data_IF_991681913217
#
_entry.id   IF_991681913217
#
_cell.length_a   1.000
_cell.length_b   1.000
_cell.length_c   1.000
_cell.angle_alpha   90.00
_cell.angle_beta   90.00
_cell.angle_gamma   90.00
#
_symmetry.space_group_name_H-M   'P 1'
#
loop_
_entity.id
_entity.type
_entity.pdbx_description
1 polymer ?
#
# COMPACT_ATOMS: atom_id res chain seq x y z
N UNK A 1 6.35 -17.59 -16.00
CA UNK A 1 5.15 -18.16 -15.26
C UNK A 1 5.32 -19.91 -14.93
N UNK A 2 5.53 -19.60 -13.69
CA UNK A 2 5.52 -20.88 -12.32
C UNK A 2 5.44 -20.39 -11.03
N UNK A 3 4.07 -20.12 -10.07
CA UNK A 3 4.84 -19.91 -9.22
C UNK A 3 4.75 -21.22 -8.23
N UNK A 4 5.62 -22.18 -7.96
CA UNK A 4 5.25 -22.87 -6.98
C UNK A 4 5.32 -22.80 -5.92
N UNK A 5 4.30 -23.14 -4.76
CA UNK A 5 4.19 -23.05 -3.59
C UNK A 5 5.12 -24.01 -3.45
N UNK A 6 6.29 -23.84 -2.60
CA UNK A 6 7.00 -24.86 -1.85
C UNK A 6 6.70 -24.36 -0.15
N UNK A 7 6.34 -25.59 0.26
CA UNK A 7 6.21 -26.07 2.00
C UNK A 7 7.45 -25.93 2.61
N UNK A 8 7.83 -24.19 2.80
CA UNK A 8 8.50 -23.52 3.76
C UNK A 8 8.58 -21.93 3.33
N UNK A 9 7.91 -21.46 4.28
CA UNK A 9 7.67 -20.34 4.92
C UNK A 9 8.60 -18.45 3.63
N UNK A 10 8.82 -18.86 2.55
CA UNK A 10 9.68 -18.17 1.88
C UNK A 10 9.27 -18.01 0.52
N UNK A 11 9.15 -16.79 0.23
CA UNK A 11 8.91 -17.08 -1.58
C UNK A 11 10.01 -15.97 -2.33
N UNK A 12 10.42 -17.20 -2.68
CA UNK A 12 11.96 -17.26 -3.55
C UNK A 12 11.38 -16.45 -4.98
N UNK A 13 11.38 -14.84 -4.88
CA UNK A 13 11.70 -14.46 -6.47
C UNK A 13 12.41 -14.30 -6.84
N UNK A 14 12.68 -14.95 -8.45
CA UNK A 14 13.68 -15.54 -8.98
C UNK A 14 13.72 -14.17 -10.10
N UNK A 15 14.00 -13.22 -10.18
CA UNK A 15 14.24 -12.19 -11.01
C UNK A 15 15.07 -12.38 -12.21
N UNK A 16 14.39 -13.17 -13.38
CA UNK A 16 14.58 -13.37 -14.67
C UNK A 16 14.65 -12.14 -15.26
N UNK A 17 15.52 -11.32 -15.74
CA UNK A 17 16.14 -10.19 -16.42
C UNK A 17 15.15 -10.56 -18.10
N UNK A 18 13.56 -10.04 -18.56
CA UNK A 18 13.35 -10.24 -19.62
C UNK A 18 13.39 -8.70 -19.65
N UNK A 19 14.02 -8.66 -21.12
CA UNK A 19 14.14 -7.37 -22.01
C UNK A 19 12.82 -7.59 -22.84
N UNK A 20 11.86 -7.03 -22.46
CA UNK A 20 10.87 -6.75 -23.43
C UNK A 20 9.24 -5.90 -22.81
N UNK A 21 9.56 -5.54 -22.03
CA UNK A 21 8.79 -4.42 -21.11
C UNK A 21 8.44 -2.85 -21.65
N UNK A 22 9.64 -2.63 -22.63
CA UNK A 22 8.74 -1.45 -22.98
C UNK A 22 8.16 -1.22 -24.03
N UNK A 23 7.36 -1.84 -24.01
CA UNK A 23 6.84 -1.53 -25.68
C UNK A 23 5.27 -1.51 -25.66
N UNK A 24 4.78 -2.01 -24.53
CA UNK A 24 3.43 -1.90 -24.00
C UNK A 24 2.87 -0.61 -23.60
N UNK A 25 4.27 -0.01 -22.30
CA UNK A 25 4.06 0.92 -21.15
C UNK A 25 4.17 2.26 -21.96
N UNK A 26 5.20 2.32 -22.88
CA UNK A 26 5.11 3.73 -23.39
C UNK A 26 4.18 3.71 -24.44
N UNK A 27 3.32 2.80 -25.17
CA UNK A 27 1.97 2.49 -25.89
C UNK A 27 1.04 3.25 -24.58
N UNK A 28 0.82 2.50 -23.40
CA UNK A 28 -0.40 3.21 -22.99
C UNK A 28 -0.01 4.69 -22.44
N UNK A 29 0.86 5.08 -22.06
CA UNK A 29 1.10 6.08 -21.79
C UNK A 29 1.35 7.09 -22.68
N UNK A 30 1.70 6.78 -24.02
CA UNK A 30 1.53 7.57 -24.77
C UNK A 30 0.04 7.67 -25.27
N UNK A 31 -0.85 7.25 -25.45
CA UNK A 31 -2.41 7.12 -25.35
C UNK A 31 -2.77 7.95 -24.39
N UNK A 32 -2.07 7.69 -22.71
CA UNK A 32 -2.99 8.91 -22.01
C UNK A 32 -2.61 9.91 -22.03
N UNK A 33 -1.34 9.83 -22.47
CA UNK A 33 -0.70 11.59 -23.07
C UNK A 33 -1.53 12.36 -23.86
N UNK A 34 -1.86 11.58 -25.24
CA UNK A 34 -2.79 12.06 -26.03
C UNK A 34 -4.38 12.07 -26.08
N UNK A 35 -4.63 11.46 -25.02
CA UNK A 35 -6.20 11.68 -24.95
C UNK A 35 -6.78 13.17 -24.22
N UNK A 36 -7.76 13.77 -24.99
CA UNK A 36 -8.22 14.93 -24.41
C UNK A 36 -8.60 15.13 -22.73
N UNK A 37 -8.90 13.75 -22.36
CA UNK A 37 -9.26 13.21 -21.64
C UNK A 37 -8.14 13.57 -20.08
N UNK A 38 -7.72 14.73 -19.70
CA UNK A 38 -7.46 14.58 -18.22
C UNK A 38 -8.50 14.15 -17.53
N UNK A 39 -8.62 13.06 -17.10
CA UNK A 39 -9.26 11.90 -16.12
C UNK A 39 -9.89 13.04 -15.12
N UNK A 40 -10.88 13.63 -15.09
CA UNK A 40 -10.91 14.62 -14.03
C UNK A 40 -11.62 13.25 -13.15
N UNK A 41 -10.74 13.09 -12.17
CA UNK A 41 -11.22 12.18 -10.55
C UNK A 41 -11.84 13.39 -10.16
N UNK A 42 -13.11 13.44 -9.29
CA UNK A 42 -13.61 13.68 -8.29
C UNK A 42 -12.90 14.77 -7.88
N UNK A 43 -11.84 16.06 -7.94
CA UNK A 43 -11.13 16.78 -6.97
C UNK A 43 -12.35 16.28 -5.82
N UNK A 44 -11.95 16.22 -5.01
CA UNK A 44 -12.41 16.67 -3.03
C UNK A 44 -12.16 18.09 -3.48
N UNK A 45 -12.72 19.20 -3.47
CA UNK A 45 -12.63 20.93 -3.15
C UNK A 45 -11.87 20.88 -1.74
N UNK A 46 -11.12 20.85 -1.54
CA UNK A 46 -10.38 21.14 -0.35
C UNK A 46 -10.29 22.80 0.28
N UNK A 47 -11.71 23.13 -0.08
CA UNK A 47 -12.39 24.41 0.21
C UNK A 47 -13.45 24.21 1.25
N UNK A 48 -13.84 24.07 2.47
CA UNK A 48 -15.06 24.09 3.09
C UNK A 48 -14.93 23.28 4.05
N UNK A 49 -14.41 22.98 4.33
CA UNK A 49 -13.98 22.15 6.08
C UNK A 49 -13.42 23.84 7.35
N UNK A 50 -14.31 24.46 7.25
CA UNK A 50 -14.29 25.19 9.28
C UNK A 50 -14.66 24.04 10.12
N UNK A 51 -14.41 24.41 11.39
CA UNK A 51 -14.41 23.61 12.29
C UNK A 51 -16.50 23.87 12.70
N UNK A 52 -16.66 22.68 13.14
CA UNK A 52 -18.14 22.94 14.07
C UNK A 52 -18.93 21.31 14.08
N UNK A 53 -18.65 21.05 15.33
CA UNK A 53 -19.66 20.25 16.44
C UNK A 53 -21.10 19.46 15.95
N UNK A 54 -21.10 18.36 16.09
CA UNK A 54 -21.93 17.18 16.75
C UNK A 54 -22.57 16.73 15.80
N UNK A 55 -22.78 15.32 16.58
CA UNK A 55 -23.41 13.91 16.46
C UNK A 55 -25.05 13.89 15.16
N UNK A 56 -24.71 13.23 14.12
CA UNK A 56 -25.62 11.67 14.58
C UNK A 56 -25.74 10.39 13.15
N UNK A 57 -25.81 9.49 13.79
CA UNK A 57 -25.74 8.43 12.99
C UNK A 57 -27.22 8.53 12.21
N UNK A 58 -26.63 8.31 10.65
CA UNK A 58 -27.60 7.78 9.79
C UNK A 58 -26.74 6.86 8.87
N UNK A 59 -27.88 5.67 8.63
CA UNK A 59 -26.82 4.47 7.74
C UNK A 59 -27.03 5.18 6.06
N UNK A 60 -26.18 4.71 5.22
CA UNK A 60 -25.67 4.94 4.32
C UNK A 60 -26.61 5.02 3.07
N UNK A 61 -27.44 6.15 2.01
CA UNK A 61 -28.62 5.53 1.46
C UNK A 61 -27.77 4.86 -0.07
N UNK A 62 -28.68 3.84 -0.30
CA UNK A 62 -28.82 3.32 -1.76
C UNK A 62 -29.04 4.44 -2.73
N UNK A 63 -27.88 4.87 -3.59
CA UNK A 63 -28.32 6.28 -4.56
C UNK A 63 -29.07 5.51 -5.91
N UNK A 64 -30.59 5.75 -5.99
CA UNK A 64 -30.90 5.82 -7.27
C UNK A 64 -30.59 6.94 -7.95
N UNK A 65 -30.91 6.43 -9.57
CA UNK A 65 -30.29 7.17 -10.62
C UNK A 65 -30.70 8.68 -10.55
N UNK A 66 -30.09 9.62 -11.12
CA UNK A 66 -30.51 11.17 -11.58
C UNK A 66 -30.67 10.79 -13.19
N UNK A 67 -31.91 11.39 -13.47
CA UNK A 67 -32.45 11.25 -15.07
C UNK A 67 -31.19 13.13 -15.81
N UNK A 68 -30.60 12.61 -16.05
CA UNK A 68 -30.07 14.18 -17.40
C UNK A 68 -30.68 14.50 -18.69
N UNK A 69 -31.26 15.71 -18.32
CA UNK A 69 -31.89 16.48 -19.28
C UNK A 69 -30.68 16.83 -20.75
N UNK A 70 -31.30 16.25 -21.86
CA UNK A 70 -30.44 16.09 -22.87
C UNK A 70 -29.75 17.74 -23.27
N UNK A 71 -28.63 17.88 -23.68
CA UNK A 71 -27.93 18.83 -24.39
C UNK A 71 -27.29 18.07 -24.93
N UNK A 72 -28.16 18.29 -26.45
CA UNK A 72 -27.57 17.88 -27.98
C UNK A 72 -26.19 18.18 -28.41
N UNK A 73 -25.33 17.18 -27.76
CA UNK A 73 -23.98 16.78 -28.87
C UNK A 73 -23.86 15.57 -29.71
N UNK A 74 -23.81 15.86 -31.05
CA UNK A 74 -24.22 14.83 -32.35
C UNK A 74 -23.40 12.97 -31.94
N UNK A 75 -24.19 12.53 -32.10
CA UNK A 75 -23.74 11.05 -31.46
C UNK A 75 -22.53 10.02 -32.26
N UNK A 76 -21.81 10.76 -33.01
CA UNK A 76 -20.27 10.86 -33.39
C UNK A 76 -18.96 10.70 -32.60
N UNK A 77 -19.15 11.46 -31.53
CA UNK A 77 -18.31 12.05 -30.64
C UNK A 77 -18.28 10.70 -29.96
N UNK A 78 -19.65 10.21 -29.28
CA UNK A 78 -19.90 9.01 -28.26
C UNK A 78 -19.18 8.13 -28.47
N UNK A 79 -19.58 7.43 -29.51
CA UNK A 79 -18.84 5.93 -30.01
C UNK A 79 -17.26 5.87 -30.29
N UNK A 80 -16.62 7.06 -30.72
CA UNK A 80 -15.03 6.84 -30.71
C UNK A 80 -14.81 6.62 -29.02
N UNK A 81 -15.30 7.73 -28.52
CA UNK A 81 -15.12 7.87 -26.98
C UNK A 81 -15.48 6.78 -26.13
N UNK A 82 -16.35 6.07 -25.91
CA UNK A 82 -16.43 5.04 -25.55
C UNK A 82 -15.45 3.82 -25.78
N UNK A 83 -15.23 3.84 -27.42
CA UNK A 83 -14.29 2.67 -27.90
C UNK A 83 -12.93 2.93 -27.33
N UNK A 84 -12.25 4.12 -27.01
CA UNK A 84 -10.87 4.49 -26.39
C UNK A 84 -10.89 4.11 -24.89
N UNK A 85 -12.09 4.19 -24.25
CA UNK A 85 -12.18 4.22 -22.85
C UNK A 85 -12.04 2.90 -22.52
N UNK A 86 -12.96 1.68 -23.18
CA UNK A 86 -12.94 0.71 -23.04
C UNK A 86 -11.52 0.04 -23.81
N UNK A 87 -10.62 0.15 -24.56
CA UNK A 87 -9.56 -0.05 -24.82
C UNK A 87 -8.89 0.22 -23.74
N UNK A 88 -8.70 1.39 -23.60
CA UNK A 88 -7.52 2.00 -22.06
C UNK A 88 -8.38 1.14 -21.17
N UNK A 89 -9.45 0.48 -20.51
CA UNK A 89 -9.64 -0.31 -19.39
C UNK A 89 -9.10 -1.69 -19.74
N UNK A 90 -9.30 -2.09 -20.82
CA UNK A 90 -8.34 -3.42 -21.06
C UNK A 90 -7.35 -3.35 -21.18
N UNK A 91 -6.27 -2.17 -21.34
CA UNK A 91 -4.79 -2.09 -21.07
C UNK A 91 -4.75 -2.20 -19.30
N UNK A 92 -5.39 -1.48 -18.74
CA UNK A 92 -5.16 -1.34 -17.32
C UNK A 92 -5.32 -2.89 -16.69
N UNK A 93 -6.37 -3.48 -16.91
CA UNK A 93 -6.83 -4.69 -16.98
C UNK A 93 -5.44 -5.49 -16.78
N UNK A 94 -4.44 -5.51 -17.68
CA UNK A 94 -3.35 -5.82 -18.36
C UNK A 94 -2.46 -5.79 -16.87
N UNK A 95 -2.44 -4.71 -16.06
CA UNK A 95 -1.62 -4.29 -15.47
C UNK A 95 -1.18 -4.82 -14.26
N UNK A 96 0.00 -4.74 -13.76
CA UNK A 96 0.61 -6.49 -12.57
C UNK A 96 1.44 -5.91 -12.39
N UNK A 97 1.76 -5.29 -11.78
CA UNK A 97 3.90 -4.27 -10.82
C UNK A 97 3.50 -5.34 -9.24
N UNK A 98 4.80 -5.36 -8.99
CA UNK A 98 5.14 -5.47 -8.08
C UNK A 98 6.67 -5.03 -7.57
N UNK A 99 6.34 -3.98 -6.55
CA UNK A 99 7.54 -3.21 -5.95
C UNK A 99 7.80 -4.38 -4.57
N UNK A 100 9.27 -3.95 -4.77
CA UNK A 100 9.66 -4.88 -3.64
C UNK A 100 9.81 -3.18 -2.30
N UNK A 101 9.01 -3.36 -1.33
CA UNK A 101 9.54 -2.03 -0.49
C UNK A 101 10.45 -2.61 0.56
N UNK A 102 10.22 -3.33 1.41
CA UNK A 102 11.09 -3.64 2.51
C UNK A 102 12.06 -4.43 2.45
N UNK A 103 13.31 -5.00 2.63
CA UNK A 103 13.97 -5.83 2.69
C UNK A 103 15.25 -5.81 4.02
N UNK A 104 14.94 -7.02 4.03
CA UNK A 104 15.81 -7.76 5.39
C UNK A 104 16.85 -8.55 5.24
N UNK A 105 17.84 -7.96 6.05
CA UNK A 105 19.09 -8.95 5.83
C UNK A 105 19.24 -9.91 7.00
N UNK A 106 19.11 -11.44 6.16
CA UNK A 106 19.28 -12.22 7.04
C UNK A 106 20.65 -12.82 7.08
N UNK A 107 21.96 -12.97 7.74
CA UNK A 107 23.01 -12.90 7.31
C UNK A 107 23.57 -12.53 6.04
N UNK A 108 23.85 -13.37 5.26
CA UNK A 108 24.41 -12.94 4.00
C UNK A 108 23.07 -12.62 2.99
N UNK A 109 21.93 -13.40 3.22
CA UNK A 109 21.01 -13.33 2.31
C UNK A 109 19.99 -11.89 3.06
N UNK A 110 19.83 -11.47 1.53
CA UNK A 110 18.52 -10.42 1.45
C UNK A 110 16.87 -11.22 1.06
N UNK A 111 16.36 -10.73 1.88
CA UNK A 111 14.67 -11.14 2.18
C UNK A 111 13.93 -10.02 1.39
N UNK A 112 13.03 -9.90 0.62
CA UNK A 112 12.56 -8.96 0.84
C UNK A 112 10.84 -9.46 2.13
N UNK A 113 10.75 -8.82 2.61
CA UNK A 113 9.53 -9.14 3.48
C UNK A 113 8.51 -8.35 3.61
N UNK A 114 8.64 -7.10 2.97
CA UNK A 114 7.29 -6.23 2.58
C UNK A 114 7.37 -5.83 0.80
N UNK A 115 6.50 -5.79 0.30
CA UNK A 115 6.09 -5.28 -1.32
C UNK A 115 4.98 -5.42 -1.31
N UNK A 116 4.63 -3.93 -2.68
CA UNK A 116 3.15 -3.58 -3.26
C UNK A 116 2.96 -4.05 -4.37
N UNK A 117 1.40 -4.20 -4.34
CA UNK A 117 1.60 -4.82 -6.45
C UNK A 117 0.56 -3.61 -6.78
N UNK A 118 0.51 -3.44 -8.12
CA UNK A 118 -0.50 -2.26 -8.54
C UNK A 118 -1.31 -3.30 -10.01
N UNK A 119 -2.28 -3.52 -9.17
CA UNK A 119 -3.65 -4.38 -10.31
C UNK A 119 -4.92 -3.27 -10.26
N UNK A 120 -5.50 -3.97 -11.09
CA UNK A 120 -6.67 -3.91 -11.90
C UNK A 120 -7.89 -4.30 -10.83
N UNK A 121 -8.74 -3.60 -9.35
CA UNK A 121 -9.72 -4.14 -9.58
C UNK A 121 -10.91 -3.75 -9.80
N UNK A 122 -11.56 -5.31 -10.01
CA UNK A 122 -12.95 -5.46 -10.57
C UNK A 122 -13.50 -4.49 -9.82
N UNK A 123 -13.70 -4.56 -8.18
CA UNK A 123 -14.78 -4.04 -7.53
C UNK A 123 -15.02 -2.43 -7.77
N UNK A 124 -13.48 -1.95 -7.74
CA UNK A 124 -13.74 -0.55 -7.75
C UNK A 124 -13.60 0.07 -8.93
N UNK A 125 -13.38 -0.51 -10.13
CA UNK A 125 -13.32 -0.20 -11.67
C UNK A 125 -11.85 0.34 -11.41
N UNK A 126 -10.79 0.35 -10.78
CA UNK A 126 -9.49 1.13 -11.00
C UNK A 126 -8.75 0.37 -10.52
N UNK A 127 -6.96 1.02 -11.08
CA UNK A 127 -5.96 0.15 -10.03
C UNK A 127 -6.19 0.41 -8.93
N UNK A 128 -5.44 -0.31 -8.13
CA UNK A 128 -5.30 -0.31 -6.63
C UNK A 128 -3.72 -0.63 -6.12
N UNK A 129 -3.59 0.26 -5.50
CA UNK A 129 -1.93 0.07 -4.52
C UNK A 129 -2.41 -1.12 -3.37
N UNK A 130 -1.68 -2.14 -3.40
CA UNK A 130 -1.90 -3.24 -2.52
C UNK A 130 -0.32 -3.31 -1.58
N UNK A 131 -0.29 -2.99 -0.64
CA UNK A 131 0.76 -2.89 0.33
C UNK A 131 0.12 -4.62 0.96
N UNK A 132 1.42 -5.53 0.49
CA UNK A 132 1.54 -6.72 1.28
C UNK A 132 3.03 -6.87 2.14
N UNK A 133 2.39 -7.09 3.39
CA UNK A 133 3.24 -7.34 4.57
C UNK A 133 3.09 -8.76 5.21
N UNK A 134 4.20 -9.35 5.75
CA UNK A 134 4.43 -10.68 6.31
C UNK A 134 3.06 -10.59 7.23
N UNK A 135 3.03 -11.77 6.79
CA UNK A 135 1.55 -12.65 7.36
C UNK A 135 1.65 -13.13 8.61
N UNK A 136 1.27 -12.20 9.59
CA UNK A 136 0.85 -13.38 10.85
C UNK A 136 -0.18 -13.80 11.34
N UNK A 137 -0.54 -15.50 12.06
CA UNK A 137 -1.49 -16.11 12.20
C UNK A 137 -2.34 -15.23 13.44
N UNK A 138 -3.26 -15.73 14.17
CA UNK A 138 -3.90 -14.95 15.27
C UNK A 138 -3.01 -15.50 16.54
N UNK A 139 -2.09 -16.55 16.57
CA UNK A 139 -1.41 -16.77 17.78
C UNK A 139 -0.14 -15.66 17.75
N UNK A 140 0.40 -15.72 16.38
CA UNK A 140 1.65 -14.86 15.92
C UNK A 140 1.39 -13.57 16.87
N UNK A 141 0.05 -13.18 15.92
CA UNK A 141 -0.71 -11.66 16.30
C UNK A 141 -0.68 -11.25 17.68
N UNK A 142 -1.08 -12.23 18.68
CA UNK A 142 -1.73 -12.12 19.91
C UNK A 142 -0.28 -11.91 20.77
N UNK A 143 0.75 -12.52 20.64
CA UNK A 143 1.90 -12.92 21.26
C UNK A 143 2.82 -11.75 20.99
N UNK A 144 2.50 -11.23 19.68
CA UNK A 144 3.38 -10.01 19.00
C UNK A 144 3.01 -8.55 19.99
N UNK A 145 1.47 -8.80 19.85
CA UNK A 145 0.61 -7.09 20.78
C UNK A 145 1.27 -7.48 22.22
N UNK A 146 1.25 -8.73 22.88
CA UNK A 146 2.39 -8.64 24.44
C UNK A 146 3.84 -8.53 24.48
N UNK A 147 4.73 -9.10 23.52
CA UNK A 147 5.76 -8.49 23.49
C UNK A 147 5.86 -6.89 23.20
N UNK A 148 4.96 -6.47 22.41
CA UNK A 148 4.81 -4.99 22.40
C UNK A 148 4.85 -4.19 23.46
N UNK A 149 3.99 -4.54 23.93
CA UNK A 149 3.17 -3.45 25.54
C UNK A 149 4.30 -3.95 26.56
N UNK A 150 4.98 -5.14 26.80
CA UNK A 150 5.89 -5.13 27.38
C UNK A 150 7.34 -4.32 26.79
N UNK A 151 7.22 -3.83 25.69
CA UNK A 151 8.45 -3.10 25.25
C UNK A 151 7.90 -1.90 25.24
N UNK A 152 6.92 -1.58 25.12
CA UNK A 152 6.60 0.18 25.68
C UNK A 152 6.59 0.40 26.66
N UNK A 153 6.05 -0.22 27.73
CA UNK A 153 6.44 0.21 29.22
C UNK A 153 8.07 0.33 29.37
N UNK A 154 8.97 -0.66 28.90
CA UNK A 154 10.37 -0.45 28.97
C UNK A 154 11.33 0.68 28.39
N UNK A 155 10.59 0.61 27.24
CA UNK A 155 10.99 1.84 26.40
C UNK A 155 11.14 3.42 26.98
N UNK A 156 11.95 4.08 27.44
CA UNK A 156 11.83 5.39 28.58
C UNK A 156 13.24 5.70 27.05
N UNK A 157 12.76 6.03 25.96
CA UNK A 157 13.47 6.05 24.73
C UNK A 157 13.23 7.32 23.96
N UNK A 158 13.86 8.46 23.84
CA UNK A 158 13.02 9.19 22.48
C UNK A 158 14.07 8.76 20.83
N UNK A 159 13.34 7.86 20.29
CA UNK A 159 14.28 7.73 19.09
C UNK A 159 14.20 8.58 18.14
N UNK A 160 13.67 9.97 18.24
CA UNK A 160 13.71 11.48 17.28
C UNK A 160 15.10 11.31 17.31
N UNK A 161 15.73 11.25 18.95
CA UNK A 161 17.42 11.75 19.06
C UNK A 161 18.24 10.92 18.66
N UNK A 162 18.33 9.78 18.34
CA UNK A 162 18.86 8.42 17.66
C UNK A 162 19.02 8.31 16.46
N UNK A 163 20.37 7.83 15.83
CA UNK A 163 20.10 7.52 14.63
C UNK A 163 19.89 6.36 14.35
N UNK A 164 18.73 5.95 12.54
CA UNK A 164 18.46 4.90 12.60
C UNK A 164 18.92 3.49 12.58
N UNK A 165 20.86 3.71 12.32
CA UNK A 165 20.88 2.31 12.20
C UNK A 165 21.17 1.73 14.20
N UNK A 166 21.04 2.90 14.47
CA UNK A 166 21.11 2.94 16.72
C UNK A 166 19.96 2.49 16.99
N UNK A 167 19.62 2.86 16.47
CA UNK A 167 17.73 2.98 16.95
C UNK A 167 17.64 1.43 16.96
N UNK A 168 17.30 1.17 15.41
CA UNK A 168 17.42 -0.44 14.97
C UNK A 168 18.39 -1.16 16.22
N UNK A 169 19.38 -1.24 16.01
CA UNK A 169 20.09 -2.49 16.79
C UNK A 169 19.39 -2.44 18.32
N UNK A 170 18.79 -0.90 19.09
CA UNK A 170 18.65 -1.15 20.54
C UNK A 170 17.05 -1.80 21.01
N UNK A 171 16.50 -1.57 19.30
CA UNK A 171 15.19 -2.25 19.73
C UNK A 171 15.05 -3.21 19.83
N UNK A 172 15.78 -4.16 18.57
CA UNK A 172 15.81 -5.57 18.17
C UNK A 172 16.69 -5.80 19.62
N UNK A 173 17.57 -5.25 20.08
CA UNK A 173 18.13 -5.72 21.98
C UNK A 173 17.20 -6.11 22.82
N UNK A 174 16.19 -5.16 22.62
CA UNK A 174 15.36 -4.93 23.86
C UNK A 174 14.34 -6.04 23.88
N UNK A 175 13.72 -6.52 21.93
CA UNK A 175 12.91 -7.13 21.84
C UNK A 175 13.47 -8.82 22.31
N UNK A 176 14.60 -8.74 22.13
CA UNK A 176 15.44 -10.48 22.35
C UNK A 176 15.51 -10.33 24.12
N UNK A 177 15.87 -9.35 24.31
CA UNK A 177 15.32 -9.54 26.28
C UNK A 177 14.24 -10.22 26.68
N UNK A 178 13.14 -9.31 26.09
CA UNK A 178 11.79 -9.51 26.17
C UNK A 178 11.31 -11.11 26.15
N UNK A 179 11.72 -11.39 24.80
CA UNK A 179 11.81 -12.85 24.57
C UNK A 179 12.50 -13.88 25.40
N UNK A 180 13.46 -13.77 25.68
CA UNK A 180 14.14 -14.58 26.37
C UNK A 180 13.56 -14.25 28.25
N UNK A 181 13.01 -13.44 28.46
CA UNK A 181 12.37 -12.96 29.95
C UNK A 181 11.11 -14.17 29.84
N UNK A 182 10.06 -13.93 28.95
CA UNK A 182 9.07 -14.47 28.70
C UNK A 182 9.63 -16.14 28.57
N UNK A 183 10.80 -16.71 27.96
CA UNK A 183 10.92 -17.96 28.25
C UNK A 183 10.57 -18.75 27.12
N UNK A 184 10.06 -17.48 25.76
CA UNK A 184 9.49 -18.69 24.60
C UNK A 184 10.79 -18.57 23.49
N UNK A 185 10.53 -19.62 22.73
CA UNK A 185 11.59 -19.57 21.73
C UNK A 185 11.05 -19.36 20.12
N UNK A 186 11.28 -18.60 19.27
CA UNK A 186 10.87 -18.34 18.09
C UNK A 186 11.19 -19.09 17.02
N UNK A 187 10.55 -19.50 16.15
CA UNK A 187 11.63 -19.54 14.79
C UNK A 187 12.02 -18.66 13.82
N UNK A 188 13.20 -19.19 13.26
CA UNK A 188 13.85 -18.25 12.25
C UNK A 188 12.74 -17.38 11.31
N UNK A 189 11.98 -17.96 10.97
CA UNK A 189 10.67 -16.84 10.46
C UNK A 189 10.01 -16.35 11.05
N UNK A 190 9.31 -16.52 13.02
CA UNK A 190 8.75 -15.58 13.14
C UNK A 190 9.65 -14.80 14.02
N UNK A 191 11.07 -14.71 13.83
CA UNK A 191 11.91 -13.90 14.12
C UNK A 191 12.03 -12.60 13.23
N UNK A 192 12.43 -13.22 12.32
CA UNK A 192 11.98 -12.11 10.88
C UNK A 192 10.74 -11.69 10.87
N UNK A 193 9.12 -11.93 11.18
CA UNK A 193 8.05 -11.17 10.62
C UNK A 193 8.10 -10.84 11.92
N UNK A 194 8.75 -10.57 13.17
CA UNK A 194 8.33 -10.21 14.66
C UNK A 194 9.36 -8.54 14.59
N UNK A 195 10.55 -9.13 13.98
CA UNK A 195 11.58 -7.54 14.18
C UNK A 195 10.69 -6.53 13.15
N UNK A 196 10.31 -7.17 11.93
CA UNK A 196 9.95 -6.08 10.77
C UNK A 196 8.82 -5.32 11.78
N UNK A 197 7.89 -5.71 12.27
CA UNK A 197 6.66 -5.12 12.96
C UNK A 197 7.18 -4.43 13.91
N UNK A 198 7.98 -5.15 15.11
CA UNK A 198 8.71 -3.48 15.92
C UNK A 198 9.84 -3.07 15.14
N UNK A 199 9.83 -2.70 14.51
CA UNK A 199 10.61 -1.56 13.98
C UNK A 199 9.75 -0.89 13.33
N UNK A 200 8.74 -1.63 12.32
CA UNK A 200 8.00 -0.66 12.03
C UNK A 200 6.90 0.23 12.73
N UNK A 201 6.54 -0.20 13.85
CA UNK A 201 5.91 0.19 14.60
C UNK A 201 6.57 1.23 15.89
N UNK A 202 7.87 0.81 16.08
CA UNK A 202 8.11 1.72 16.97
C UNK A 202 9.80 2.78 16.92
N UNK A 203 9.97 2.53 15.59
CA UNK A 203 10.98 3.27 14.80
C UNK A 203 10.49 4.05 13.38
N UNK A 204 9.66 2.94 13.03
CA UNK A 204 9.10 3.23 11.30
C UNK A 204 8.43 4.44 11.60
N UNK A 205 7.48 4.65 10.34
CA UNK A 205 6.05 5.00 10.62
C UNK A 205 4.67 4.68 10.62
N UNK A 206 5.07 2.94 11.22
CA UNK A 206 3.91 2.39 11.65
C UNK A 206 3.39 1.79 10.07
N UNK A 207 1.75 2.06 9.32
CA UNK A 207 1.62 1.66 8.46
C UNK A 207 1.52 2.02 7.32
N UNK A 208 2.30 3.35 7.53
CA UNK A 208 2.97 4.18 6.40
C UNK A 208 4.44 3.38 6.07
N UNK A 209 5.18 3.02 6.99
CA UNK A 209 6.31 2.75 6.86
C UNK A 209 6.63 1.95 5.29
N UNK A 210 5.75 0.75 4.79
CA UNK A 210 5.94 0.31 3.83
C UNK A 210 5.90 1.28 1.98
N UNK A 211 5.22 2.35 2.17
CA UNK A 211 4.89 3.02 1.53
C UNK A 211 6.39 3.92 1.72
N UNK A 212 7.06 4.17 2.61
CA UNK A 212 7.78 5.54 2.87
C UNK A 212 9.55 4.39 1.37
N UNK A 213 9.24 3.19 1.36
CA UNK A 213 10.29 2.88 0.72
C UNK A 213 10.48 2.57 -0.45
N UNK A 214 8.82 3.10 -1.70
CA UNK A 214 8.81 2.91 -2.95
C UNK A 214 8.79 4.27 -3.24
N UNK A 215 10.25 4.49 -3.83
CA UNK A 215 10.70 5.99 -4.59
C UNK A 215 9.95 6.36 -5.65
N UNK A 216 8.97 5.56 -6.34
CA UNK A 216 8.31 6.20 -7.61
C UNK A 216 6.90 6.80 -6.86
N UNK A 217 6.69 6.78 -5.71
CA UNK A 217 5.44 7.72 -4.64
C UNK A 217 6.13 9.54 -4.88
N UNK A 218 5.45 9.87 -5.12
CA UNK A 218 5.77 11.42 -4.90
C UNK A 218 5.14 11.93 -4.11
N UNK A 219 3.80 11.35 -3.56
CA UNK A 219 2.61 12.49 -2.61
C UNK A 219 2.11 11.56 -1.85
N UNK A 220 1.96 11.52 -0.87
CA UNK A 220 0.69 10.71 0.04
C UNK A 220 -0.11 11.39 1.04
N UNK A 221 -1.33 11.25 0.35
CA UNK A 221 -2.41 11.81 1.10
C UNK A 221 -3.08 10.81 2.05
N UNK A 222 -3.68 11.56 3.51
CA UNK A 222 -4.39 10.70 4.67
C UNK A 222 -5.39 12.12 5.12
N UNK A 223 -6.83 11.46 4.57
CA UNK A 223 -7.39 12.77 4.74
C UNK A 223 -8.19 11.94 5.74
N UNK A 224 -8.67 10.91 6.44
CA UNK A 224 -9.03 10.81 7.54
C UNK A 224 -9.38 8.69 7.89
N UNK A 225 -9.77 8.99 8.97
CA UNK A 225 -10.11 7.79 9.52
C UNK A 225 -10.82 6.66 8.64
N UNK A 226 -11.24 5.58 8.48
CA UNK A 226 -11.41 4.12 7.48
C UNK A 226 -11.44 4.70 6.43
N UNK A 227 -10.74 5.73 5.59
CA UNK A 227 -10.33 6.06 4.29
C UNK A 227 -9.05 5.68 3.86
N UNK A 228 -8.95 5.14 2.92
CA UNK A 228 -7.80 4.73 2.33
C UNK A 228 -6.81 5.57 2.04
N UNK A 229 -5.89 5.53 2.55
CA UNK A 229 -4.28 6.29 2.32
C UNK A 229 -4.77 6.48 0.58
N UNK A 230 -4.09 7.41 0.12
CA UNK A 230 -4.34 8.02 -1.41
C UNK A 230 -2.55 7.57 -1.84
N UNK A 231 -2.39 7.68 -3.06
CA UNK A 231 -0.49 7.63 -3.20
C UNK A 231 -0.70 8.91 -4.64
N UNK A 232 -0.01 9.83 -5.08
CA UNK A 232 0.47 10.23 -6.58
C UNK A 232 2.07 9.11 -6.29
N UNK A 233 1.65 8.78 -8.08
CA UNK A 233 2.90 7.87 -8.38
C UNK A 233 3.19 8.91 -9.42
N UNK A 234 4.51 8.46 -9.83
CA UNK A 234 5.72 9.13 -10.71
C UNK A 234 5.25 8.94 -11.91
N UNK A 235 4.57 7.62 -12.29
CA UNK A 235 4.17 6.65 -12.86
C UNK A 235 2.96 7.80 -13.82
N UNK A 236 2.86 8.23 -14.66
CA UNK A 236 1.78 8.88 -15.64
C UNK A 236 0.27 7.59 -15.69
N UNK A 237 1.16 6.34 -15.96
CA UNK A 237 -0.20 5.48 -15.76
C UNK A 237 -1.38 5.40 -14.73
N UNK A 238 -0.49 6.03 -13.74
CA UNK A 238 -1.42 5.09 -12.32
C UNK A 238 -1.39 6.89 -11.67
N UNK A 239 -0.72 7.78 -12.17
CA UNK A 239 -1.25 8.91 -11.20
C UNK A 239 -1.81 9.11 -9.76
N UNK A 240 -3.32 9.36 -8.99
CA UNK A 240 -3.76 9.16 -7.76
C UNK A 240 -4.18 7.75 -7.80
N UNK A 241 -3.76 7.24 -6.94
CA UNK A 241 -4.18 5.57 -6.66
C UNK A 241 -4.41 5.39 -5.15
N UNK A 242 -5.76 4.83 -4.96
CA UNK A 242 -5.76 4.23 -3.41
C UNK A 242 -5.13 2.97 -3.08
N UNK A 243 -4.82 3.18 -1.70
CA UNK A 243 -4.27 1.72 -0.97
C UNK A 243 -5.00 1.40 -0.52
N UNK A 244 -4.47 0.04 -0.03
CA UNK A 244 -5.37 -0.92 1.26
C UNK A 244 -4.96 -0.79 2.61
N UNK A 245 -3.92 0.64 2.34
CA UNK A 245 -3.93 1.33 4.01
C UNK A 245 -4.38 1.77 4.41
N UNK A 246 -5.69 1.76 5.88
CA UNK A 246 -6.42 2.38 6.43
C UNK A 246 -6.17 2.62 7.77
N UNK A 247 -6.31 3.66 8.75
CA UNK A 247 -6.02 4.50 9.93
C UNK A 247 -7.25 3.63 10.23
N UNK A 248 -8.01 2.57 11.15
CA UNK A 248 -8.91 2.88 11.57
C UNK A 248 -9.54 3.67 12.50
N UNK A 249 -8.45 4.43 13.35
CA UNK A 249 -8.83 5.10 14.76
C UNK A 249 -7.65 6.28 15.00
N UNK A 250 -8.02 6.90 15.72
CA UNK A 250 -7.11 7.61 16.44
C UNK A 250 -6.48 7.09 17.31
#
# INVERSE_FOLDING_TARGET
KEVTEGEEGGININITSKKSEGSIEEEISKKIRESPFQLKFKTLNIEGLKSGEEERREEAPARKGIKIKDAGLGAKTTVGMEMQANETIKLLRQVNRVVPLVTISQGVEKKVVAYATIKWSEENQELVYSVREPVLTDEEKALLDEIKDILKERLNVDFGKIRGSQAYNYIITEFNKVIRKIGIKLTSEQQLKFNYYVYRDFIGLEKLEPLMHDLNIEDIGCVGYGIPIFLYHRDPLFNQIATNVIYKSK
#
